data_IF_752126807748
#
_entry.id   IF_752126807748
#
_cell.length_a   1.000
_cell.length_b   1.000
_cell.length_c   1.000
_cell.angle_alpha   90.00
_cell.angle_beta   90.00
_cell.angle_gamma   90.00
#
_symmetry.space_group_name_H-M   'P 1'
#
loop_
_entity.id
_entity.type
_entity.pdbx_description
1 polymer ?
#
# COMPACT_ATOMS: atom_id res chain seq x y z
N UNK A 1 4.48 -8.65 -16.16
CA UNK A 1 4.89 -9.94 -17.03
C UNK A 1 3.66 -10.12 -17.95
N UNK A 2 4.07 -10.23 -18.85
CA UNK A 2 3.05 -11.63 -19.95
C UNK A 2 2.14 -12.90 -19.43
N UNK A 3 0.82 -12.47 -19.28
CA UNK A 3 0.19 -14.13 -18.55
C UNK A 3 -0.49 -14.78 -19.55
N UNK A 4 -0.96 -16.48 -19.21
CA UNK A 4 -1.06 -16.84 -19.96
C UNK A 4 -3.05 -17.10 -20.41
N UNK A 5 -3.25 -17.33 -21.54
CA UNK A 5 -5.08 -17.17 -21.86
C UNK A 5 -5.85 -17.48 -20.99
N UNK A 6 -7.15 -17.17 -20.39
CA UNK A 6 -7.42 -16.71 -19.04
C UNK A 6 -7.40 -16.44 -17.64
N UNK A 7 -6.20 -15.60 -18.03
CA UNK A 7 -5.77 -14.84 -16.51
C UNK A 7 -6.53 -13.87 -15.99
N UNK A 8 -7.59 -13.35 -16.77
CA UNK A 8 -7.94 -12.21 -16.49
C UNK A 8 -9.45 -11.97 -15.52
N UNK A 9 -9.60 -13.45 -15.04
CA UNK A 9 -10.49 -13.86 -14.45
C UNK A 9 -9.69 -14.06 -13.05
N UNK A 10 -8.62 -14.59 -13.04
CA UNK A 10 -7.71 -15.24 -12.13
C UNK A 10 -7.58 -14.21 -10.39
N UNK A 11 -7.81 -15.13 -9.49
CA UNK A 11 -7.44 -13.81 -8.27
C UNK A 11 -6.46 -12.94 -8.09
N UNK A 12 -6.43 -12.03 -6.92
CA UNK A 12 -5.34 -11.52 -6.29
C UNK A 12 -4.98 -12.99 -5.93
N UNK A 13 -3.65 -12.84 -5.34
CA UNK A 13 -2.91 -14.09 -4.61
C UNK A 13 -2.11 -13.61 -4.01
N UNK A 14 -1.38 -14.22 -2.72
CA UNK A 14 -0.82 -13.82 -1.79
C UNK A 14 -0.44 -14.76 -1.34
N UNK A 15 1.06 -14.64 -1.43
CA UNK A 15 2.04 -15.38 -0.04
C UNK A 15 2.05 -15.11 1.06
N UNK A 16 1.79 -16.44 1.88
CA UNK A 16 1.92 -16.28 3.21
C UNK A 16 3.21 -15.78 3.66
N UNK A 17 4.28 -15.50 3.20
CA UNK A 17 5.49 -15.36 3.35
C UNK A 17 6.01 -13.64 3.37
N UNK A 18 4.02 -13.09 2.63
CA UNK A 18 4.47 -11.76 2.32
C UNK A 18 5.74 -11.42 1.39
N UNK A 19 6.16 -12.35 0.59
CA UNK A 19 7.22 -11.68 -0.17
C UNK A 19 7.23 -11.95 -1.53
N UNK A 20 5.76 -11.99 -1.96
CA UNK A 20 4.91 -12.26 -3.50
C UNK A 20 3.16 -11.83 -3.32
N UNK A 21 2.77 -11.00 -3.89
CA UNK A 21 1.44 -11.00 -4.72
C UNK A 21 1.43 -10.66 -6.03
N UNK A 22 0.50 -11.26 -6.72
CA UNK A 22 0.22 -11.35 -8.12
C UNK A 22 -1.15 -10.96 -8.59
N UNK A 23 -1.61 -9.78 -9.49
CA UNK A 23 -3.01 -9.88 -9.79
C UNK A 23 -2.84 -9.64 -11.45
N UNK A 24 -4.06 -10.13 -12.43
CA UNK A 24 -4.35 -9.38 -13.58
C UNK A 24 -4.27 -7.95 -12.89
N UNK A 25 -3.95 -7.64 -14.41
CA UNK A 25 -3.38 -6.06 -14.63
C UNK A 25 -2.82 -5.66 -16.04
N UNK A 26 -3.85 -5.08 -16.65
CA UNK A 26 -3.86 -4.52 -18.29
C UNK A 26 -4.13 -6.15 -19.17
N UNK A 27 -2.57 -5.97 -19.86
CA UNK A 27 -2.44 -7.30 -20.66
C UNK A 27 -1.29 -8.09 -19.96
N UNK A 28 -1.34 -8.32 -18.52
CA UNK A 28 -0.71 -9.61 -17.90
C UNK A 28 -0.86 -9.50 -16.54
N UNK A 29 -0.02 -9.70 -15.93
CA UNK A 29 0.27 -9.74 -14.06
C UNK A 29 1.10 -8.74 -13.77
N UNK A 30 0.35 -7.87 -12.47
CA UNK A 30 1.14 -7.30 -12.26
C UNK A 30 1.91 -8.37 -10.78
N UNK A 31 3.17 -8.03 -10.68
CA UNK A 31 3.86 -8.58 -9.50
C UNK A 31 4.26 -7.82 -8.28
N UNK A 32 4.21 -8.15 -7.58
CA UNK A 32 4.69 -6.96 -6.04
C UNK A 32 5.74 -8.08 -5.24
N UNK A 33 6.92 -7.53 -4.63
CA UNK A 33 7.43 -8.05 -3.59
C UNK A 33 6.73 -8.01 -2.54
N UNK A 34 6.07 -7.06 -2.61
CA UNK A 34 5.49 -6.56 -0.67
C UNK A 34 6.73 -5.77 0.34
N UNK A 35 7.47 -5.70 -0.18
CA UNK A 35 8.89 -4.82 0.43
C UNK A 35 8.58 -3.62 1.32
N UNK A 36 9.12 -3.36 2.30
CA UNK A 36 8.95 -2.08 2.82
C UNK A 36 10.04 -2.00 3.16
N UNK A 37 11.22 -1.44 3.03
CA UNK A 37 12.64 -0.68 2.61
C UNK A 37 12.71 0.46 3.23
N UNK A 38 12.81 0.69 4.51
CA UNK A 38 13.02 2.17 4.60
C UNK A 38 13.43 2.76 3.95
N UNK A 39 12.92 4.30 3.52
CA UNK A 39 13.64 5.51 2.32
C UNK A 39 13.02 7.04 2.86
N UNK A 40 14.21 7.78 2.07
CA UNK A 40 13.62 9.25 2.44
C UNK A 40 13.06 9.87 1.43
N UNK A 41 11.97 10.80 1.68
CA UNK A 41 11.05 10.92 0.22
C UNK A 41 12.38 11.46 -0.86
N UNK A 42 11.53 10.44 -1.70
CA UNK A 42 12.38 10.31 -3.05
C UNK A 42 11.51 10.18 -4.57
N UNK A 43 11.68 10.79 -5.72
CA UNK A 43 11.33 9.55 -6.82
C UNK A 43 11.28 8.16 -6.91
N UNK A 44 11.36 7.21 -6.31
CA UNK A 44 11.22 6.23 -6.17
C UNK A 44 11.72 5.35 -7.46
N UNK A 45 12.41 4.62 -7.55
CA UNK A 45 12.53 3.84 -8.53
C UNK A 45 12.87 2.15 -8.23
N UNK A 46 12.56 1.66 -8.78
CA UNK A 46 12.53 -0.20 -9.17
C UNK A 46 14.05 -0.42 -8.75
N UNK A 47 14.48 -1.03 -8.24
CA UNK A 47 16.00 -1.75 -8.52
C UNK A 47 15.55 -2.81 -8.94
N UNK A 48 16.87 -3.35 -9.75
CA UNK A 48 16.84 -4.27 -10.78
C UNK A 48 17.27 -5.63 -10.10
N UNK A 49 17.46 -5.60 -8.72
CA UNK A 49 17.95 -7.26 -8.03
C UNK A 49 16.70 -7.27 -7.58
N UNK A 50 15.88 -6.49 -6.98
CA UNK A 50 14.22 -6.87 -6.73
C UNK A 50 13.23 -7.09 -7.23
N UNK A 51 13.22 -6.58 -8.91
CA UNK A 51 12.65 -7.05 -9.63
C UNK A 51 12.54 -8.37 -10.25
N UNK A 52 14.32 -8.61 -10.52
CA UNK A 52 14.99 -10.39 -10.66
C UNK A 52 14.15 -10.88 -9.61
N UNK A 53 14.30 -10.72 -8.09
CA UNK A 53 13.88 -11.66 -6.98
C UNK A 53 12.71 -11.57 -7.16
N UNK A 54 11.66 -10.75 -7.41
CA UNK A 54 10.20 -11.02 -7.61
C UNK A 54 10.00 -11.78 -9.13
N UNK A 55 10.99 -11.87 -9.64
CA UNK A 55 10.44 -12.69 -10.85
C UNK A 55 10.93 -14.22 -10.53
N UNK A 56 12.19 -14.18 -10.18
CA UNK A 56 12.89 -15.74 -9.63
C UNK A 56 11.22 -16.00 -9.00
N UNK A 57 10.88 -15.53 -7.54
CA UNK A 57 10.02 -16.06 -6.33
C UNK A 57 8.68 -16.81 -7.21
N UNK A 58 8.62 -15.85 -8.10
CA UNK A 58 7.05 -15.89 -9.13
C UNK A 58 7.09 -16.84 -10.20
N UNK A 59 8.00 -17.32 -10.80
CA UNK A 59 8.38 -18.53 -11.67
C UNK A 59 8.67 -19.91 -10.54
N UNK A 60 9.65 -19.77 -9.36
CA UNK A 60 9.26 -20.77 -8.66
C UNK A 60 8.17 -21.75 -7.93
N UNK A 61 7.41 -20.17 -7.81
CA UNK A 61 5.68 -20.59 -7.38
C UNK A 61 4.80 -21.11 -8.42
N UNK A 62 4.94 -20.75 -9.24
CA UNK A 62 3.81 -20.88 -10.44
C UNK A 62 4.56 -21.56 -11.51
N UNK A 63 5.80 -22.00 -11.96
CA UNK A 63 6.08 -22.86 -13.19
C UNK A 63 5.92 -21.41 -14.63
N UNK A 64 5.41 -20.74 -14.36
CA UNK A 64 4.93 -19.79 -15.50
C UNK A 64 6.10 -18.93 -15.70
N UNK A 65 6.52 -19.06 -16.98
CA UNK A 65 8.07 -18.58 -17.67
C UNK A 65 7.47 -16.69 -17.81
N UNK A 66 8.92 -15.74 -17.27
CA UNK A 66 8.84 -14.22 -17.40
C UNK A 66 9.58 -13.86 -18.46
N UNK A 67 9.25 -14.28 -20.39
CA UNK A 67 10.32 -13.88 -21.14
C UNK A 67 10.85 -12.56 -21.09
N UNK A 68 9.84 -11.28 -20.44
CA UNK A 68 10.39 -10.15 -20.62
C UNK A 68 9.22 -9.48 -19.25
N UNK A 69 9.17 -8.37 -19.07
CA UNK A 69 9.14 -7.29 -18.41
C UNK A 69 7.83 -6.27 -19.02
N UNK A 70 7.09 -5.62 -18.88
CA UNK A 70 5.84 -5.02 -19.44
C UNK A 70 5.98 -3.60 -18.90
N UNK A 71 6.66 -3.19 -17.77
CA UNK A 71 6.92 -2.02 -17.23
C UNK A 71 7.11 -2.65 -15.85
N UNK A 72 7.71 -1.41 -14.89
CA UNK A 72 8.07 -1.89 -13.64
C UNK A 72 8.18 0.02 -13.48
N UNK A 73 7.41 -0.26 -11.61
CA UNK A 73 7.82 0.91 -10.66
C UNK A 73 7.98 0.80 -9.44
N UNK A 74 8.11 2.14 -8.75
CA UNK A 74 8.02 1.17 -7.67
C UNK A 74 7.34 3.15 -6.53
N UNK A 75 6.95 3.12 -5.66
CA UNK A 75 6.32 4.08 -4.80
C UNK A 75 6.94 4.04 -3.69
N UNK A 76 6.18 4.87 -2.67
CA UNK A 76 7.03 5.10 -1.55
C UNK A 76 5.38 4.96 -0.70
N UNK A 77 5.06 4.31 0.53
CA UNK A 77 4.09 4.19 1.60
C UNK A 77 4.53 4.97 2.88
N UNK A 78 3.89 5.44 3.18
CA UNK A 78 3.59 6.39 4.61
C UNK A 78 3.36 5.55 5.60
N UNK A 79 3.89 5.29 7.19
CA UNK A 79 3.70 4.64 8.20
C UNK A 79 4.03 5.49 9.39
N UNK A 80 2.73 5.25 10.47
CA UNK A 80 2.82 5.60 11.44
C UNK A 80 4.09 4.64 12.33
N UNK A 81 4.40 4.98 13.55
CA UNK A 81 4.91 3.83 14.16
C UNK A 81 4.42 3.12 14.84
N UNK A 82 2.83 2.94 15.31
CA UNK A 82 2.46 2.09 15.40
C UNK A 82 1.81 1.29 14.23
N UNK A 83 1.96 1.75 13.28
CA UNK A 83 1.30 1.09 11.57
C UNK A 83 -0.29 1.39 11.53
N UNK A 84 -0.56 2.32 12.09
CA UNK A 84 -2.20 2.78 12.13
C UNK A 84 -2.33 3.52 11.54
N UNK A 85 -2.96 4.27 10.51
CA UNK A 85 -3.55 5.76 10.18
C UNK A 85 -3.71 6.40 11.04
N UNK A 86 -3.07 7.62 10.75
CA UNK A 86 -3.41 8.83 11.99
C UNK A 86 -4.62 9.77 11.34
N UNK A 87 -5.73 10.28 11.99
CA UNK A 87 -6.38 10.89 11.95
C UNK A 87 -6.66 12.24 12.80
N UNK A 88 -7.39 12.99 12.66
CA UNK A 88 -7.45 14.53 13.59
C UNK A 88 -7.33 15.84 13.54
N UNK A 89 -7.60 16.61 14.11
CA UNK A 89 -7.02 17.95 14.31
C UNK A 89 -6.21 18.13 14.84
N UNK A 90 -4.43 18.44 14.55
CA UNK A 90 -3.48 18.96 15.45
C UNK A 90 -4.02 20.10 16.70
N UNK A 91 -3.49 19.53 17.80
CA UNK A 91 -3.72 21.16 18.84
C UNK A 91 -3.23 21.56 18.57
N UNK A 92 -1.84 22.23 17.64
CA UNK A 92 -0.54 23.30 17.66
C UNK A 92 -1.11 23.64 16.30
N UNK A 93 -1.49 23.44 15.41
CA UNK A 93 -2.36 23.92 14.47
C UNK A 93 -4.02 24.04 14.14
N UNK A 94 -4.39 25.38 14.43
CA UNK A 94 -5.61 25.55 14.72
C UNK A 94 -6.34 25.06 13.16
N UNK A 95 -7.44 24.56 13.04
CA UNK A 95 -7.77 23.76 11.30
C UNK A 95 -7.06 22.81 10.53
N UNK A 96 -5.91 22.58 11.23
CA UNK A 96 -4.78 21.71 10.61
C UNK A 96 -5.79 20.19 10.96
N UNK A 97 -6.03 19.11 9.69
CA UNK A 97 -6.98 17.68 10.26
C UNK A 97 -5.47 16.97 9.41
N UNK A 98 -5.03 16.11 10.19
CA UNK A 98 -4.30 14.51 9.72
C UNK A 98 -5.28 13.86 9.34
N UNK A 99 -4.98 13.19 7.78
CA UNK A 99 -5.35 12.23 7.61
C UNK A 99 -3.74 11.54 6.59
N UNK A 100 -3.34 10.57 7.40
CA UNK A 100 -2.24 10.24 6.82
C UNK A 100 -1.55 8.67 7.97
N UNK A 101 -0.73 8.00 7.50
CA UNK A 101 -0.28 7.00 7.31
C UNK A 101 -0.79 5.86 7.27
N UNK A 102 -1.51 5.75 6.29
CA UNK A 102 -2.42 4.69 5.52
C UNK A 102 -1.25 3.40 5.22
N UNK A 103 -0.17 3.80 5.09
CA UNK A 103 0.57 2.47 4.69
C UNK A 103 0.06 1.83 3.95
N UNK A 104 0.21 0.48 3.13
CA UNK A 104 -0.22 -0.38 1.91
C UNK A 104 -1.38 -0.44 1.62
N UNK A 105 -2.54 0.43 2.85
CA UNK A 105 -3.85 -0.27 3.19
C UNK A 105 -4.52 1.10 2.46
N UNK A 106 -4.06 2.23 1.91
CA UNK A 106 -4.65 3.30 1.55
C UNK A 106 -6.20 2.98 0.73
N UNK A 107 -5.89 2.16 -0.42
CA UNK A 107 -6.89 1.93 -1.39
C UNK A 107 -7.86 1.36 -0.73
N UNK A 108 -8.05 0.43 -0.27
CA UNK A 108 -8.99 -0.59 0.55
C UNK A 108 -9.85 0.45 1.34
N UNK A 109 -8.99 0.90 2.26
CA UNK A 109 -9.61 1.45 3.85
C UNK A 109 -10.35 2.75 2.58
N UNK A 110 -9.92 3.29 2.11
CA UNK A 110 -10.73 5.17 1.54
C UNK A 110 -11.96 5.31 1.41
N UNK A 111 -12.58 4.66 1.34
CA UNK A 111 -14.36 4.42 1.00
C UNK A 111 -14.85 4.75 2.86
N UNK A 112 -13.98 4.23 4.00
CA UNK A 112 -14.07 4.04 5.21
C UNK A 112 -13.81 5.15 5.96
N UNK A 113 -12.81 5.34 5.78
CA UNK A 113 -11.88 6.27 6.12
C UNK A 113 -12.27 7.80 5.52
N UNK A 114 -12.76 7.95 4.01
CA UNK A 114 -12.98 8.89 3.84
C UNK A 114 -14.48 9.56 4.36
N UNK A 115 -15.23 8.64 4.74
CA UNK A 115 -16.56 8.87 5.78
C UNK A 115 -16.67 9.03 6.81
N UNK A 116 -15.40 8.73 7.57
CA UNK A 116 -15.06 8.83 8.87
C UNK A 116 -14.73 10.31 9.21
N UNK A 117 -13.87 10.30 8.12
CA UNK A 117 -13.00 11.71 8.45
C UNK A 117 -13.82 13.10 7.65
N UNK A 118 -15.02 12.82 6.88
CA UNK A 118 -16.13 13.78 6.44
C UNK A 118 -16.53 13.99 8.00
N UNK A 119 -17.02 13.27 8.64
CA UNK A 119 -18.03 13.02 9.63
C UNK A 119 -17.27 14.03 11.15
N UNK A 120 -16.18 13.78 11.35
CA UNK A 120 -14.70 14.81 11.82
C UNK A 120 -14.76 15.85 11.43
N UNK A 121 -14.86 15.84 10.44
CA UNK A 121 -14.83 17.38 9.97
C UNK A 121 -16.43 17.92 9.92
N UNK A 122 -17.10 17.80 9.77
CA UNK A 122 -18.17 18.65 9.16
C UNK A 122 -19.57 18.13 10.66
N UNK A 123 -19.12 17.49 11.20
CA UNK A 123 -20.42 16.55 12.22
C UNK A 123 -20.07 16.55 13.55
N UNK A 124 -18.67 16.84 14.09
CA UNK A 124 -18.02 16.61 15.39
C UNK A 124 -18.06 15.40 15.44
N UNK A 125 -18.59 14.05 14.80
CA UNK A 125 -18.40 13.05 15.27
C UNK A 125 -17.36 12.52 15.93
N UNK A 126 -17.58 11.57 16.68
CA UNK A 126 -16.45 11.15 18.15
C UNK A 126 -15.39 10.52 17.10
N UNK A 127 -13.94 11.08 18.15
CA UNK A 127 -12.44 10.19 17.73
C UNK A 127 -12.76 9.16 17.93
N UNK A 128 -12.28 8.35 17.39
CA UNK A 128 -11.97 6.68 16.84
C UNK A 128 -10.04 7.00 17.85
N UNK A 129 -10.24 6.51 19.28
CA UNK A 129 -9.10 6.31 20.48
C UNK A 129 -7.90 5.65 19.44
N UNK A 130 -8.36 4.67 18.70
CA UNK A 130 -7.23 3.67 17.82
C UNK A 130 -6.55 4.27 16.33
N UNK A 131 -7.15 5.36 16.12
CA UNK A 131 -6.70 5.93 15.03
C UNK A 131 -6.45 7.39 15.27
N UNK A 132 -6.79 8.09 16.46
CA UNK A 132 -6.49 9.41 16.46
C UNK A 132 -4.99 9.90 16.75
N UNK A 133 -4.78 11.21 16.28
CA UNK A 133 -3.77 11.85 16.33
C UNK A 133 -2.98 12.44 17.84
N UNK A 134 -4.11 12.30 18.42
CA UNK A 134 -3.21 11.96 20.28
C UNK A 134 -2.78 11.30 20.72
N UNK A 135 -2.95 9.76 19.90
CA UNK A 135 -1.65 9.03 20.21
C UNK A 135 -0.21 9.42 20.20
N UNK A 136 0.34 10.61 19.45
CA UNK A 136 1.66 10.81 18.88
C UNK A 136 1.60 12.24 19.85
N UNK A 137 0.16 13.15 19.72
CA UNK A 137 0.72 14.07 20.63
C UNK A 137 0.49 14.03 22.09
N UNK A 138 1.92 14.37 22.71
CA UNK A 138 1.95 14.73 24.35
C UNK A 138 1.70 15.64 23.93
N UNK A 139 0.70 16.16 25.22
CA UNK A 139 1.01 17.90 25.75
C UNK A 139 1.74 17.90 26.43
#
# INVERSE_FOLDING_TARGET
VPAPVGYADWPVVHTMAEDLYFKPEGNGLMLCPEDEVPSEPCDAQPEEIDVARTVERFVELTTLAVPRLLGRWAGLRTFAPDRRPVTGFDPRAEGFFWLAGQGGFGVQTSPGLGRYVAGRILDAAPADPAIDVARFVHA
#
